data_IF_306650746843
#
_entry.id   IF_306650746843
#
_cell.length_a   1.000
_cell.length_b   1.000
_cell.length_c   1.000
_cell.angle_alpha   90.00
_cell.angle_beta   90.00
_cell.angle_gamma   90.00
#
_symmetry.space_group_name_H-M   'P 1'
#
loop_
_entity.id
_entity.type
_entity.pdbx_description
1 polymer ?
#
# COMPACT_ATOMS: atom_id res chain seq x y z
N UNK A 1 36.76 33.40 49.23
CA UNK A 1 35.89 32.08 48.18
C UNK A 1 35.15 32.20 47.17
N UNK A 2 35.19 32.85 46.03
CA UNK A 2 34.25 33.32 45.22
C UNK A 2 34.66 33.00 43.29
N UNK A 3 35.63 32.31 43.47
CA UNK A 3 36.01 32.44 41.75
C UNK A 3 35.89 30.89 41.05
N UNK A 4 35.24 29.85 42.35
CA UNK A 4 35.08 28.65 41.00
C UNK A 4 33.68 28.20 40.53
N UNK A 5 32.64 29.16 40.86
CA UNK A 5 31.67 28.98 39.93
C UNK A 5 31.40 29.88 38.79
N UNK A 6 32.10 30.59 38.45
CA UNK A 6 32.37 31.83 37.30
C UNK A 6 32.63 30.62 36.28
N UNK A 7 34.06 30.08 36.53
CA UNK A 7 35.11 28.78 35.75
C UNK A 7 33.76 27.72 35.92
N UNK A 8 33.54 27.29 36.13
CA UNK A 8 32.37 25.70 36.24
C UNK A 8 31.11 26.40 35.08
N UNK A 9 31.05 27.40 35.27
CA UNK A 9 29.77 27.76 33.91
C UNK A 9 30.24 28.16 32.42
N UNK A 10 31.17 28.92 32.27
CA UNK A 10 32.19 28.74 31.17
C UNK A 10 33.05 27.45 30.79
N UNK A 11 33.42 26.16 31.63
CA UNK A 11 33.51 25.14 30.83
C UNK A 11 32.05 24.68 30.49
N UNK A 12 30.58 24.74 30.96
CA UNK A 12 29.67 23.59 30.45
C UNK A 12 29.07 24.57 29.47
N UNK A 13 30.09 25.93 29.09
CA UNK A 13 28.70 26.54 27.78
C UNK A 13 30.44 25.93 26.35
N UNK A 14 31.38 25.85 26.72
CA UNK A 14 32.71 24.91 25.49
C UNK A 14 32.33 23.95 25.70
N UNK A 15 31.50 23.13 25.92
CA UNK A 15 31.30 21.67 25.35
C UNK A 15 30.41 21.90 24.37
N UNK A 16 31.03 22.27 22.87
CA UNK A 16 29.94 22.33 21.72
C UNK A 16 29.46 20.94 21.77
N UNK A 17 27.93 20.65 21.41
CA UNK A 17 27.01 20.12 20.95
C UNK A 17 27.92 19.46 19.51
N UNK A 18 28.34 18.05 19.76
CA UNK A 18 28.74 17.61 18.54
C UNK A 18 27.19 17.16 17.80
N UNK A 19 26.80 17.57 16.80
CA UNK A 19 25.89 17.56 16.16
C UNK A 19 26.03 16.41 15.88
N UNK A 20 24.98 15.07 16.09
CA UNK A 20 25.52 13.53 15.60
C UNK A 20 25.37 13.89 13.96
N UNK A 21 26.84 13.92 13.20
CA UNK A 21 26.87 13.46 12.32
C UNK A 21 25.52 12.88 11.42
N UNK A 22 24.33 13.93 11.01
CA UNK A 22 23.89 12.65 10.06
C UNK A 22 23.98 12.02 8.68
N UNK A 23 24.09 10.88 8.87
CA UNK A 23 24.49 9.97 7.65
C UNK A 23 24.20 10.24 6.55
N UNK A 24 24.92 11.08 6.30
CA UNK A 24 25.24 11.24 4.66
C UNK A 24 25.94 10.38 3.76
N UNK A 25 25.80 9.04 4.37
CA UNK A 25 26.88 8.03 3.47
C UNK A 25 25.38 6.84 3.38
N UNK A 26 23.86 7.27 3.57
CA UNK A 26 22.55 5.94 3.71
C UNK A 26 22.40 6.14 2.45
N UNK A 27 22.09 7.41 1.42
CA UNK A 27 21.76 7.07 0.17
C UNK A 27 22.52 6.47 -0.99
N UNK A 28 23.55 6.51 -0.84
CA UNK A 28 24.64 6.14 -2.12
C UNK A 28 24.87 4.68 -1.73
N UNK A 29 24.91 4.13 -0.48
CA UNK A 29 24.69 2.73 -0.26
C UNK A 29 23.27 1.82 -0.62
N UNK A 30 22.12 2.91 -0.42
CA UNK A 30 20.91 1.57 -0.90
C UNK A 30 20.99 2.17 -2.24
N UNK A 31 21.15 3.41 -3.16
CA UNK A 31 21.35 3.42 -4.59
C UNK A 31 22.16 2.26 -4.97
N UNK A 32 23.50 2.22 -4.51
CA UNK A 32 24.22 1.33 -5.51
C UNK A 32 23.52 -0.27 -5.39
N UNK A 33 23.16 -0.52 -3.93
CA UNK A 33 22.53 -2.34 -3.75
C UNK A 33 21.29 -2.11 -4.65
N UNK A 34 20.91 -1.13 -5.28
CA UNK A 34 19.55 -1.12 -6.41
C UNK A 34 19.92 -1.36 -7.63
N UNK A 35 21.34 -0.92 -8.05
CA UNK A 35 22.32 -1.34 -9.27
C UNK A 35 22.53 -3.10 -9.15
N UNK A 36 22.88 -3.34 -7.99
CA UNK A 36 23.71 -4.70 -7.72
C UNK A 36 22.71 -5.81 -7.85
N UNK A 37 21.04 -5.44 -7.44
CA UNK A 37 19.84 -6.39 -7.44
C UNK A 37 19.80 -6.28 -8.82
N UNK A 38 20.02 -5.82 -9.94
CA UNK A 38 19.06 -5.46 -10.96
C UNK A 38 19.12 -7.55 -11.73
N UNK A 39 19.96 -7.92 -11.68
CA UNK A 39 19.72 -9.40 -12.00
C UNK A 39 19.21 -10.09 -11.46
N UNK A 40 19.00 -9.98 -10.34
CA UNK A 40 18.29 -10.95 -9.35
C UNK A 40 16.39 -10.23 -9.77
N UNK A 41 16.48 -8.70 -9.87
CA UNK A 41 15.05 -8.51 -10.17
C UNK A 41 14.62 -8.82 -11.37
N UNK A 42 15.44 -9.02 -12.61
CA UNK A 42 15.53 -9.42 -13.81
C UNK A 42 14.92 -11.18 -13.70
N UNK A 43 15.50 -12.16 -13.18
CA UNK A 43 14.40 -13.30 -12.82
C UNK A 43 13.38 -13.03 -12.12
N UNK A 44 12.98 -12.65 -11.29
CA UNK A 44 12.10 -12.43 -10.57
C UNK A 44 10.90 -11.63 -11.69
N UNK A 45 11.05 -10.45 -12.14
CA UNK A 45 9.88 -10.03 -13.32
C UNK A 45 9.43 -10.73 -13.89
N UNK A 46 7.99 -10.65 -14.27
CA UNK A 46 7.25 -10.72 -15.31
C UNK A 46 7.89 -10.53 -16.73
N UNK A 47 7.63 -11.25 -17.63
CA UNK A 47 8.54 -11.22 -19.31
C UNK A 47 8.49 -9.46 -19.79
N UNK A 48 7.28 -9.25 -19.74
CA UNK A 48 6.76 -7.93 -19.57
C UNK A 48 7.22 -6.72 -19.21
N UNK A 49 7.74 -6.74 -18.26
CA UNK A 49 8.13 -5.69 -16.83
C UNK A 49 10.33 -5.22 -17.23
N UNK A 50 10.26 -4.17 -17.31
CA UNK A 50 12.27 -3.77 -17.38
C UNK A 50 11.82 -3.85 -16.38
N UNK A 51 13.56 -4.57 -15.82
CA UNK A 51 14.02 -4.17 -14.53
C UNK A 51 14.72 -3.09 -14.22
N UNK A 52 15.52 -1.88 -15.62
CA UNK A 52 16.01 -0.96 -15.51
C UNK A 52 14.57 0.48 -15.10
N UNK A 53 13.24 -0.16 -15.62
CA UNK A 53 12.11 0.51 -15.32
C UNK A 53 12.31 0.72 -13.93
N UNK A 54 11.87 -1.13 -13.23
CA UNK A 54 11.95 -0.90 -11.81
C UNK A 54 12.63 -0.59 -10.55
N UNK A 55 14.39 -0.51 -11.50
CA UNK A 55 15.11 0.38 -10.62
C UNK A 55 14.80 1.68 -10.74
N UNK A 56 14.64 2.11 -11.72
CA UNK A 56 14.85 3.78 -11.82
C UNK A 56 13.64 4.49 -10.99
N UNK A 57 12.51 3.52 -11.16
CA UNK A 57 11.60 4.11 -10.26
C UNK A 57 11.49 4.21 -8.35
N UNK A 58 12.51 2.77 -8.02
CA UNK A 58 13.01 2.49 -6.45
C UNK A 58 13.89 3.63 -6.03
N UNK A 59 14.86 4.49 -7.31
CA UNK A 59 15.88 5.07 -6.71
C UNK A 59 15.35 6.22 -6.61
N UNK A 60 13.69 6.81 -7.73
CA UNK A 60 13.11 7.95 -7.50
C UNK A 60 12.46 8.27 -6.10
N UNK A 61 12.02 6.78 -5.48
CA UNK A 61 11.40 6.36 -4.28
C UNK A 61 12.28 6.69 -3.08
N UNK A 62 13.78 6.34 -3.17
CA UNK A 62 14.55 6.85 -2.50
C UNK A 62 15.23 8.05 -1.76
N UNK A 63 14.46 9.17 -2.96
CA UNK A 63 14.62 10.43 -2.86
C UNK A 63 13.37 11.18 -2.45
N UNK A 64 12.09 10.78 -2.78
CA UNK A 64 10.88 11.46 -2.97
C UNK A 64 10.45 10.91 -1.05
N UNK A 65 10.51 9.75 -0.64
CA UNK A 65 10.05 9.07 0.79
C UNK A 65 11.23 9.01 1.81
N UNK A 66 10.48 10.52 2.73
CA UNK A 66 11.13 10.59 3.58
C UNK A 66 11.72 9.20 4.43
N UNK A 67 12.64 9.45 4.96
CA UNK A 67 13.36 7.87 5.44
C UNK A 67 13.56 6.65 4.91
N UNK A 68 13.06 6.67 3.58
CA UNK A 68 13.39 5.25 2.59
C UNK A 68 14.90 5.11 2.62
N UNK A 69 15.44 5.99 2.73
CA UNK A 69 17.16 6.01 1.92
C UNK A 69 17.55 5.57 3.16
N UNK A 70 16.99 5.56 4.66
CA UNK A 70 17.84 5.09 5.83
C UNK A 70 17.47 3.87 6.27
N UNK A 71 16.63 2.97 5.35
CA UNK A 71 15.92 1.45 5.67
C UNK A 71 17.35 0.55 5.62
N UNK A 72 16.91 -0.45 6.07
CA UNK A 72 17.68 -1.72 5.81
C UNK A 72 17.79 -2.04 5.08
N UNK A 73 19.11 -2.55 3.79
CA UNK A 73 19.36 -2.80 2.55
C UNK A 73 18.29 -4.54 2.84
N UNK A 74 18.39 -5.00 3.41
CA UNK A 74 17.44 -5.87 3.51
C UNK A 74 16.21 -5.98 3.45
N UNK A 75 15.48 -5.15 4.18
CA UNK A 75 14.15 -4.78 4.56
C UNK A 75 13.96 -4.05 2.91
N UNK A 76 14.59 -3.36 2.35
CA UNK A 76 14.21 -2.76 1.35
C UNK A 76 14.23 -3.56 -0.11
N UNK A 77 15.82 -4.12 -0.11
CA UNK A 77 15.85 -4.98 -1.59
C UNK A 77 14.22 -6.32 -0.94
N UNK A 78 14.17 -6.80 0.30
CA UNK A 78 13.05 -7.72 0.02
C UNK A 78 11.48 -7.39 -0.11
N UNK A 79 11.16 -6.43 0.48
CA UNK A 79 10.16 -5.03 -0.39
C UNK A 79 9.99 -5.01 -2.04
N UNK A 80 11.50 -4.51 -2.49
CA UNK A 80 11.57 -4.58 -4.01
C UNK A 80 11.52 -6.25 -4.65
N UNK A 81 11.59 -7.38 -3.90
CA UNK A 81 11.85 -8.45 -4.53
C UNK A 81 10.20 -8.70 -4.61
N UNK A 82 9.69 -8.52 -3.19
CA UNK A 82 8.09 -8.93 -3.29
C UNK A 82 7.12 -8.30 -4.51
N UNK A 83 7.54 -6.80 -5.02
CA UNK A 83 6.83 -6.39 -5.79
C UNK A 83 7.53 -7.05 -7.31
N UNK A 84 8.57 -7.34 -7.31
CA UNK A 84 8.97 -7.84 -8.63
C UNK A 84 8.26 -9.01 -8.92
N UNK A 85 8.17 -9.89 -7.83
CA UNK A 85 7.76 -11.41 -8.00
C UNK A 85 6.14 -11.46 -8.46
N UNK A 86 5.38 -10.28 -7.54
CA UNK A 86 3.81 -10.08 -7.97
C UNK A 86 3.93 -9.23 -9.34
N UNK A 87 4.83 -8.42 -9.80
CA UNK A 87 4.56 -7.76 -11.51
C UNK A 87 4.05 -6.65 -10.84
N UNK A 88 4.07 -5.78 -9.79
CA UNK A 88 3.73 -4.35 -9.48
C UNK A 88 5.24 -3.84 -9.29
N UNK A 89 4.54 -2.51 -9.99
CA UNK A 89 5.41 -1.13 -9.63
C UNK A 89 5.81 -0.10 -8.22
N UNK A 90 6.85 -0.57 -7.65
CA UNK A 90 7.03 -0.24 -6.38
C UNK A 90 6.83 1.63 -6.41
N UNK A 91 5.69 2.16 -6.06
CA UNK A 91 6.23 3.15 -5.53
C UNK A 91 4.66 4.04 -6.32
N UNK A 92 4.42 5.19 -5.27
CA UNK A 92 3.04 6.32 -5.29
C UNK A 92 2.74 6.19 -6.96
N UNK A 93 3.22 6.49 -7.95
CA UNK A 93 2.74 7.37 -8.72
C UNK A 93 1.40 6.55 -9.97
N UNK A 94 1.44 4.96 -9.42
CA UNK A 94 0.53 4.09 -10.17
C UNK A 94 -0.42 3.90 -9.17
N UNK A 95 -0.03 3.92 -7.65
CA UNK A 95 -0.80 3.46 -6.87
C UNK A 95 -1.10 1.67 -6.50
N UNK A 96 0.48 1.01 -7.40
CA UNK A 96 0.44 -0.61 -7.28
C UNK A 96 1.05 -0.72 -5.62
N UNK A 97 1.80 -0.25 -5.28
CA UNK A 97 2.82 -0.69 -4.27
C UNK A 97 3.55 0.05 -3.41
N UNK A 98 3.66 0.37 -2.41
CA UNK A 98 4.24 1.21 -1.43
C UNK A 98 5.30 1.20 -0.74
N UNK A 99 6.57 1.31 -0.92
CA UNK A 99 7.37 1.29 0.35
C UNK A 99 7.49 2.41 1.06
N UNK A 100 6.86 1.81 2.38
CA UNK A 100 6.86 2.81 3.25
C UNK A 100 7.66 2.59 4.64
N UNK A 101 8.74 3.32 4.91
CA UNK A 101 9.53 3.71 5.98
C UNK A 101 8.95 3.36 7.58
N UNK A 102 8.90 2.12 8.71
CA UNK A 102 8.74 2.50 9.97
C UNK A 102 10.05 2.05 10.58
N UNK A 103 10.07 2.78 11.86
CA UNK A 103 10.98 2.35 12.46
C UNK A 103 10.71 1.49 13.88
N UNK A 104 11.42 0.31 13.63
CA UNK A 104 11.62 -0.68 14.25
C UNK A 104 12.82 -0.49 15.71
N UNK A 105 11.94 -0.59 16.92
CA UNK A 105 12.45 -0.25 18.06
C UNK A 105 13.77 -1.47 18.77
N UNK A 106 12.89 -2.62 18.52
CA UNK A 106 13.86 -4.06 18.26
C UNK A 106 15.44 -4.06 17.71
N UNK A 107 15.21 -3.43 16.45
CA UNK A 107 16.30 -3.48 15.69
C UNK A 107 16.59 -2.21 15.38
N UNK A 108 16.39 -1.52 16.19
CA UNK A 108 16.62 0.34 16.34
C UNK A 108 17.22 0.94 15.09
N UNK A 109 16.69 0.27 13.81
CA UNK A 109 16.32 0.75 12.36
C UNK A 109 15.21 1.18 11.80
N UNK A 110 15.39 1.77 10.90
CA UNK A 110 14.26 1.85 10.34
C UNK A 110 14.19 0.71 8.47
N UNK A 111 13.13 0.14 8.80
CA UNK A 111 12.66 -0.65 7.58
C UNK A 111 11.91 -0.70 6.99
N UNK A 112 11.63 -1.45 5.78
CA UNK A 112 10.93 -0.84 4.94
C UNK A 112 9.34 -2.20 4.59
N UNK A 113 8.07 -1.56 4.98
CA UNK A 113 7.15 -2.27 5.31
C UNK A 113 6.52 -2.03 3.88
N UNK A 114 6.19 -2.90 2.92
CA UNK A 114 5.28 -2.94 1.32
C UNK A 114 4.12 -2.74 2.16
N UNK A 115 3.61 -1.97 1.75
CA UNK A 115 1.99 -1.37 1.21
C UNK A 115 1.25 -2.06 0.15
N UNK A 116 0.63 -3.13 -0.33
CA UNK A 116 -0.02 -3.05 -1.50
C UNK A 116 -0.91 -2.38 -2.16
N UNK A 117 -0.84 -1.26 -2.80
CA UNK A 117 -1.72 -0.56 -3.01
C UNK A 117 -3.31 -1.18 -3.65
N UNK A 118 -4.57 -0.29 -3.83
CA UNK A 118 -5.46 -1.41 -4.84
C UNK A 118 -5.66 -0.84 -5.44
N UNK A 119 -4.95 -0.19 -6.72
CA UNK A 119 -4.16 -0.19 -7.76
C UNK A 119 -3.84 -1.79 -8.36
N UNK A 120 -2.46 -1.84 -7.31
CA UNK A 120 -1.78 -3.46 -7.36
C UNK A 120 -2.95 -4.41 -7.10
N UNK A 121 -3.55 -4.44 -6.72
CA UNK A 121 -5.18 -5.42 -6.21
C UNK A 121 -5.96 -5.84 -7.35
N UNK A 122 -6.13 -4.65 -7.89
CA UNK A 122 -6.83 -4.73 -9.07
C UNK A 122 -6.33 -5.73 -10.21
N UNK A 123 -4.81 -5.02 -10.75
CA UNK A 123 -4.02 -5.65 -11.27
C UNK A 123 -3.74 -7.32 -10.80
N UNK A 124 -3.73 -7.56 -9.78
CA UNK A 124 -3.46 -8.83 -9.68
C UNK A 124 -4.76 -9.61 -9.69
N UNK A 125 -5.82 -9.27 -9.29
CA UNK A 125 -6.95 -9.78 -9.57
C UNK A 125 -7.50 -9.86 -10.91
N UNK A 126 -7.08 -9.23 -12.01
CA UNK A 126 -7.16 -9.37 -13.17
C UNK A 126 -6.29 -10.31 -14.05
N UNK A 127 -4.99 -10.71 -13.68
CA UNK A 127 -4.14 -11.32 -13.94
C UNK A 127 -4.52 -12.81 -13.83
N UNK A 128 -5.40 -12.82 -12.93
CA UNK A 128 -6.11 -14.31 -12.72
C UNK A 128 -6.81 -14.87 -13.62
N UNK A 129 -6.63 -16.15 -14.20
CA UNK A 129 -7.31 -16.62 -15.19
C UNK A 129 -8.35 -16.85 -15.54
N UNK A 130 -9.39 -17.01 -14.30
CA UNK A 130 -10.92 -16.69 -14.04
C UNK A 130 -11.04 -15.44 -13.61
N UNK A 131 -10.82 -14.61 -13.69
CA UNK A 131 -11.24 -13.05 -13.28
C UNK A 131 -12.29 -12.90 -14.03
N UNK A 132 -13.60 -11.99 -13.89
CA UNK A 132 -14.69 -11.17 -15.37
C UNK A 132 -14.98 -10.46 -14.56
N UNK A 133 -14.92 -9.88 -13.63
CA UNK A 133 -15.54 -8.64 -13.35
C UNK A 133 -15.14 -8.18 -12.09
N UNK A 134 -14.82 -6.60 -11.72
CA UNK A 134 -14.38 -6.11 -10.22
C UNK A 134 -15.09 -5.11 -10.82
N UNK A 135 -15.84 -4.62 -9.36
CA UNK A 135 -16.68 -3.02 -9.47
C UNK A 135 -16.59 -2.71 -7.73
N UNK A 136 -16.65 -1.85 -7.72
CA UNK A 136 -17.22 -1.21 -6.15
C UNK A 136 -17.77 0.40 -6.24
N UNK A 137 -18.90 0.56 -5.36
CA UNK A 137 -19.59 1.29 -5.62
C UNK A 137 -20.02 2.17 -3.97
N UNK A 138 -20.46 3.48 -4.16
CA UNK A 138 -21.33 4.28 -3.24
C UNK A 138 -22.91 3.97 -3.57
N UNK A 139 -23.63 3.49 -2.12
CA UNK A 139 -24.98 3.62 -1.96
C UNK A 139 -25.41 4.85 -1.31
N UNK A 140 -26.28 5.75 -1.99
CA UNK A 140 -26.58 6.68 -1.06
C UNK A 140 -28.12 6.63 -0.92
N UNK A 141 -28.59 7.35 0.25
CA UNK A 141 -30.21 7.37 0.92
C UNK A 141 -31.24 7.42 -0.52
N UNK A 142 -31.04 7.98 -1.58
CA UNK A 142 -31.80 7.71 -3.10
C UNK A 142 -31.52 6.71 -3.67
N UNK A 143 -31.06 5.99 -3.29
CA UNK A 143 -30.83 4.46 -4.54
C UNK A 143 -31.62 3.59 -3.75
N UNK A 144 -32.14 2.50 -5.04
CA UNK A 144 -32.71 1.29 -4.61
C UNK A 144 -31.35 0.45 -4.39
N UNK A 145 -31.15 -0.25 -3.03
CA UNK A 145 -30.30 -0.88 -2.78
C UNK A 145 -30.74 -1.96 -2.35
N UNK A 146 -30.50 -3.63 -2.31
CA UNK A 146 -31.21 -4.92 -1.60
C UNK A 146 -29.96 -5.65 -1.71
N UNK A 147 -29.53 -6.18 -0.24
CA UNK A 147 -28.75 -7.55 -0.54
C UNK A 147 -29.12 -8.60 0.48
N UNK A 148 -28.62 -9.61 0.55
CA UNK A 148 -28.94 -10.93 0.85
C UNK A 148 -27.74 -11.88 1.18
N UNK A 149 -26.89 -12.01 2.36
CA UNK A 149 -26.20 -13.20 2.11
C UNK A 149 -26.80 -14.37 2.72
N UNK A 150 -26.48 -15.66 2.27
CA UNK A 150 -26.61 -17.30 2.44
C UNK A 150 -26.63 -17.76 1.59
N UNK A 151 -26.78 -19.21 1.49
CA UNK A 151 -26.49 -20.04 0.76
C UNK A 151 -26.46 -19.24 -0.88
N UNK A 152 -27.66 -18.62 -1.10
CA UNK A 152 -27.76 -18.25 -2.51
C UNK A 152 -27.70 -16.16 -1.87
N UNK A 153 -26.36 -15.51 -2.29
CA UNK A 153 -26.28 -14.63 -2.14
C UNK A 153 -26.69 -13.60 -3.21
N UNK A 154 -27.15 -12.26 -3.03
CA UNK A 154 -27.85 -11.49 -3.82
C UNK A 154 -27.13 -10.17 -3.18
N UNK A 155 -27.25 -9.40 -4.82
CA UNK A 155 -26.82 -8.03 -4.33
C UNK A 155 -27.47 -7.21 -5.51
N UNK A 156 -28.35 -6.27 -4.98
CA UNK A 156 -29.17 -5.61 -6.26
C UNK A 156 -28.89 -3.54 -5.95
N UNK A 157 -28.42 -2.94 -6.74
CA UNK A 157 -27.81 -1.46 -6.79
C UNK A 157 -28.83 -0.71 -7.81
N UNK A 158 -29.15 0.11 -8.04
CA UNK A 158 -30.27 0.72 -8.84
C UNK A 158 -29.57 2.08 -8.57
N UNK A 159 -28.56 3.24 -8.75
CA UNK A 159 -28.23 4.33 -8.93
C UNK A 159 -29.79 5.27 -9.08
N UNK A 160 -29.88 6.10 -8.09
CA UNK A 160 -30.66 7.48 -8.60
C UNK A 160 -30.06 8.51 -9.68
N UNK A 161 -31.02 8.11 -10.60
CA UNK A 161 -30.67 9.20 -11.65
C UNK A 161 -30.67 10.97 -11.13
N UNK A 162 -31.08 11.24 -10.00
CA UNK A 162 -31.54 12.57 -9.20
C UNK A 162 -30.02 13.16 -9.02
N UNK A 163 -30.12 14.59 -9.60
CA UNK A 163 -28.64 15.53 -9.12
C UNK A 163 -28.44 15.29 -8.00
N UNK A 164 -28.96 15.77 -6.72
CA UNK A 164 -29.10 14.75 -5.37
C UNK A 164 -29.37 13.45 -4.95
N UNK A 165 -28.64 12.63 -4.95
CA UNK A 165 -28.83 11.32 -4.25
C UNK A 165 -29.06 11.03 -2.76
N UNK A 166 -28.65 12.18 -1.73
CA UNK A 166 -28.55 12.13 -0.45
C UNK A 166 -27.00 11.55 0.12
N UNK A 167 -27.19 11.46 1.04
CA UNK A 167 -25.61 10.95 2.33
C UNK A 167 -25.65 9.25 1.36
N UNK A 168 -23.71 8.98 1.70
CA UNK A 168 -23.51 7.65 1.50
C UNK A 168 -24.48 7.20 2.69
N UNK A 169 -25.08 5.55 2.60
CA UNK A 169 -25.65 4.70 3.20
C UNK A 169 -25.02 3.48 3.34
N UNK A 170 -24.08 2.94 2.63
CA UNK A 170 -23.23 1.64 2.23
C UNK A 170 -22.09 1.94 1.32
N UNK A 171 -21.61 1.32 1.23
CA UNK A 171 -20.35 0.79 0.35
C UNK A 171 -20.35 -0.50 0.59
N UNK A 172 -20.23 -0.92 -1.03
CA UNK A 172 -20.21 -2.31 -1.27
C UNK A 172 -19.09 -2.77 -2.46
N UNK A 173 -18.31 -3.41 -2.60
CA UNK A 173 -17.90 -4.50 -3.76
C UNK A 173 -17.87 -6.04 -4.33
N UNK A 174 -18.00 -5.86 -5.18
CA UNK A 174 -18.48 -7.22 -6.15
C UNK A 174 -17.12 -7.19 -6.99
N UNK A 175 -17.41 -9.20 -6.68
CA UNK A 175 -16.25 -9.82 -8.01
C UNK A 175 -17.18 -11.22 -8.92
N UNK A 176 -16.91 -11.44 -10.13
CA UNK A 176 -17.07 -12.30 -10.77
C UNK A 176 -16.33 -13.12 -11.51
N UNK A 177 -16.21 -14.30 -11.09
CA UNK A 177 -15.71 -15.23 -12.10
C UNK A 177 -16.15 -16.21 -13.34
N UNK A 178 -15.53 -16.10 -14.46
CA UNK A 178 -15.86 -16.70 -15.59
C UNK A 178 -16.62 -18.28 -15.37
N UNK A 179 -16.08 -18.94 -14.36
CA UNK A 179 -16.86 -20.00 -13.72
C UNK A 179 -18.18 -20.13 -13.51
N UNK A 180 -18.92 -18.55 -13.27
CA UNK A 180 -19.92 -18.38 -12.84
C UNK A 180 -19.78 -17.79 -10.89
N UNK A 181 -18.88 -18.17 -10.30
CA UNK A 181 -18.58 -18.39 -8.82
C UNK A 181 -18.68 -16.58 -8.78
N UNK A 182 -19.39 -15.96 -7.73
CA UNK A 182 -19.18 -14.34 -7.74
C UNK A 182 -19.25 -14.51 -5.86
N UNK A 183 -18.46 -13.33 -5.55
CA UNK A 183 -18.65 -12.74 -4.08
C UNK A 183 -18.59 -10.78 -3.95
N UNK A 184 -19.79 -10.49 -3.02
CA UNK A 184 -19.74 -9.11 -3.08
C UNK A 184 -19.02 -9.19 -1.38
N UNK A 185 -18.97 -8.14 -0.49
CA UNK A 185 -19.05 -7.49 0.95
C UNK A 185 -19.79 -6.13 0.72
N UNK A 186 -20.47 -6.01 1.61
CA UNK A 186 -21.41 -4.72 2.11
C UNK A 186 -20.81 -4.16 2.99
N UNK A 187 -20.45 -2.84 3.56
CA UNK A 187 -19.72 -2.60 4.81
C UNK A 187 -20.65 -0.69 4.71
N UNK A 188 -21.13 -0.73 5.73
CA UNK A 188 -21.87 0.69 6.56
C UNK A 188 -20.50 1.57 6.88
N UNK A 189 -21.08 2.58 6.61
CA UNK A 189 -20.36 3.63 6.95
C UNK A 189 -19.72 3.79 8.02
N UNK A 190 -20.50 3.25 9.34
CA UNK A 190 -19.57 2.64 10.93
C UNK A 190 -18.95 1.47 10.76
N UNK A 191 -19.08 0.99 9.57
CA UNK A 191 -17.86 -0.25 9.37
C UNK A 191 -16.72 0.27 8.84
N UNK A 192 -16.70 1.27 8.03
CA UNK A 192 -15.95 1.76 7.55
C UNK A 192 -14.99 2.43 8.54
N UNK A 193 -16.15 3.14 8.94
CA UNK A 193 -15.32 4.02 10.49
C UNK A 193 -14.50 3.45 10.84
N UNK A 194 -14.65 2.55 11.75
CA UNK A 194 -14.19 0.65 12.71
C UNK A 194 -12.52 1.10 11.75
N UNK A 195 -12.82 1.00 10.74
CA UNK A 195 -11.40 0.43 9.84
C UNK A 195 -10.49 1.73 10.12
N UNK A 196 -11.07 2.95 9.81
CA UNK A 196 -10.43 4.20 9.51
C UNK A 196 -10.23 4.17 11.25
N UNK A 197 -10.23 3.99 11.93
CA UNK A 197 -9.82 4.14 13.72
C UNK A 197 -8.80 3.57 13.92
N UNK A 198 -8.21 2.22 13.06
CA UNK A 198 -7.33 1.55 13.18
C UNK A 198 -5.95 1.84 12.28
N UNK A 199 -6.55 2.73 11.35
CA UNK A 199 -5.55 3.46 10.72
C UNK A 199 -4.76 4.61 11.40
N UNK A 200 -3.47 4.23 11.29
CA UNK A 200 -2.17 5.69 11.74
C UNK A 200 -2.81 6.86 11.13
N UNK A 201 -2.85 6.88 9.71
CA UNK A 201 -3.61 8.08 8.81
C UNK A 201 -4.76 8.07 8.90
N UNK A 202 -5.71 8.40 9.68
CA UNK A 202 -7.11 8.22 10.19
C UNK A 202 -7.16 9.99 10.30
N UNK A 203 -6.54 10.64 10.49
CA UNK A 203 -6.68 12.02 10.58
C UNK A 203 -6.21 12.68 9.39
N UNK A 204 -5.43 12.26 8.33
CA UNK A 204 -4.60 13.16 7.58
C UNK A 204 -4.85 12.05 6.07
N UNK A 205 -3.97 12.89 5.02
CA UNK A 205 -4.43 12.60 4.19
C UNK A 205 -5.77 12.01 3.28
N UNK A 206 -5.98 10.26 2.14
CA UNK A 206 -6.72 10.79 2.03
C UNK A 206 -8.37 10.26 2.51
N UNK A 207 -8.71 9.87 3.85
CA UNK A 207 -9.23 9.99 4.49
C UNK A 207 -9.64 11.03 5.18
N UNK A 208 -9.21 12.60 4.82
CA UNK A 208 -10.04 14.05 4.42
C UNK A 208 -10.40 14.11 3.38
N UNK A 209 -9.83 13.97 2.46
CA UNK A 209 -10.33 14.46 1.04
C UNK A 209 -10.82 13.59 0.28
N UNK A 210 -11.11 12.28 0.51
CA UNK A 210 -11.43 10.97 -0.54
C UNK A 210 -11.85 9.92 0.01
N UNK A 211 -12.94 10.50 1.46
CA UNK A 211 -13.39 9.42 2.03
C UNK A 211 -14.12 8.74 1.28
N UNK A 212 -14.64 8.57 0.85
CA UNK A 212 -15.67 7.37 -0.66
C UNK A 212 -14.99 6.30 -1.18
N UNK A 213 -13.81 7.31 -1.44
CA UNK A 213 -12.67 6.31 -2.30
C UNK A 213 -11.97 5.48 -1.57
N UNK A 214 -11.70 5.97 -0.20
CA UNK A 214 -11.29 4.45 0.86
C UNK A 214 -12.20 3.90 1.38
N UNK A 215 -13.58 3.90 1.59
CA UNK A 215 -14.69 3.46 1.27
C UNK A 215 -14.46 2.50 0.95
N UNK A 216 -14.75 2.98 -0.58
CA UNK A 216 -14.21 1.46 -1.99
C UNK A 216 -12.80 0.66 -1.13
N UNK A 217 -12.28 1.07 -0.93
CA UNK A 217 -10.41 0.76 -1.27
C UNK A 217 -10.46 -0.24 -0.19
N UNK A 218 -11.59 -0.28 0.98
CA UNK A 218 -11.94 -1.12 2.40
C UNK A 218 -13.07 -2.08 1.96
N UNK A 219 -13.86 -1.68 0.81
CA UNK A 219 -14.53 -3.02 0.50
C UNK A 219 -13.75 -3.96 -0.53
N UNK A 220 -13.33 -3.70 -1.48
CA UNK A 220 -12.16 -4.38 -2.12
C UNK A 220 -11.30 -5.18 -1.39
N UNK A 221 -10.93 -4.69 -0.63
CA UNK A 221 -9.91 -5.19 0.44
C UNK A 221 -10.41 -6.43 1.61
N UNK A 222 -11.54 -6.60 1.98
CA UNK A 222 -12.75 -7.32 2.47
C UNK A 222 -12.41 -8.18 1.23
N UNK A 223 -13.15 -8.34 0.73
CA UNK A 223 -13.83 -8.98 -0.84
C UNK A 223 -12.68 -9.82 -1.34
N UNK A 224 -11.34 -9.34 -1.16
CA UNK A 224 -10.52 -9.97 -1.76
C UNK A 224 -9.90 -11.40 -0.87
N UNK A 225 -10.50 -11.13 0.29
CA UNK A 225 -10.02 -12.13 1.50
C UNK A 225 -11.08 -13.39 0.99
N UNK A 226 -12.41 -12.93 0.17
CA UNK A 226 -13.39 -14.54 -0.02
C UNK A 226 -12.89 -14.70 -1.52
N UNK A 227 -12.08 -14.46 -2.35
CA UNK A 227 -11.86 -15.02 -3.56
C UNK A 227 -11.18 -15.98 -3.67
N UNK A 228 -11.07 -17.05 -4.49
CA UNK A 228 -10.01 -17.63 -5.01
C UNK A 228 -8.60 -16.75 -5.04
N UNK A 229 -7.37 -17.16 -4.59
CA UNK A 229 -6.56 -16.78 -4.74
C UNK A 229 -5.34 -17.42 -5.61
N UNK A 230 -4.90 -16.96 -6.80
CA UNK A 230 -4.00 -17.15 -7.38
C UNK A 230 -2.71 -17.45 -6.37
N UNK A 231 -1.65 -18.11 -6.55
CA UNK A 231 -0.51 -17.64 -5.64
C UNK A 231 -0.21 -16.56 -5.90
N UNK A 232 0.19 -15.58 -6.76
CA UNK A 232 0.43 -14.43 -6.66
C UNK A 232 -0.53 -13.21 -5.55
N UNK A 233 -1.46 -13.50 -5.51
CA UNK A 233 -2.72 -12.94 -4.99
C UNK A 233 -2.51 -13.43 -3.13
N UNK A 234 -2.26 -15.14 -3.20
CA UNK A 234 -1.98 -15.20 -1.81
C UNK A 234 -0.85 -14.28 -1.24
N UNK A 235 -0.11 -14.49 -1.99
CA UNK A 235 1.58 -13.82 -1.54
C UNK A 235 1.53 -12.13 -1.48
N UNK A 236 0.67 -11.44 -2.48
CA UNK A 236 0.33 -9.90 -2.44
C UNK A 236 -0.95 -10.06 -0.67
N UNK A 237 -1.28 -10.98 -0.52
CA UNK A 237 -2.20 -10.54 0.83
C UNK A 237 -1.57 -10.69 2.04
N UNK A 238 -0.61 -11.93 2.11
CA UNK A 238 0.70 -12.50 2.92
C UNK A 238 1.20 -11.60 3.41
N UNK A 239 2.17 -10.71 2.24
CA UNK A 239 3.12 -9.74 2.37
C UNK A 239 2.42 -8.28 2.47
N UNK A 240 1.40 -8.28 2.23
CA UNK A 240 0.67 -6.94 2.49
C UNK A 240 0.96 -6.32 4.04
N UNK A 241 1.57 -5.18 3.91
CA UNK A 241 1.83 -4.85 5.64
C UNK A 241 2.82 -5.66 6.10
N UNK A 242 3.74 -5.79 6.14
CA UNK A 242 4.57 -6.93 6.31
C UNK A 242 6.10 -6.69 6.11
N UNK A 243 7.33 -7.03 6.55
CA UNK A 243 8.04 -6.76 6.78
C UNK A 243 9.67 -7.80 6.39
N UNK A 244 9.63 -7.86 5.09
CA UNK A 244 10.46 -9.05 4.06
C UNK A 244 11.80 -8.39 4.22
N UNK A 245 12.93 -9.41 5.34
CA UNK A 245 14.22 -9.40 5.63
C UNK A 245 15.15 -9.90 4.54
N UNK A 246 14.34 -10.82 3.96
CA UNK A 246 15.40 -11.99 2.97
C UNK A 246 14.80 -11.39 1.35
N UNK A 247 15.98 -11.34 0.29
CA UNK A 247 15.54 -10.66 -0.82
C UNK A 247 15.97 -11.59 -1.58
N UNK A 248 16.13 -13.21 -1.18
CA UNK A 248 16.30 -14.37 -2.15
C UNK A 248 15.13 -14.61 -2.72
N UNK A 249 15.23 -15.13 -3.76
CA UNK A 249 13.55 -15.81 -4.46
C UNK A 249 12.61 -16.47 -3.69
N UNK A 250 13.52 -17.36 -2.59
CA UNK A 250 12.80 -18.37 -1.83
C UNK A 250 12.01 -17.77 -0.83
N UNK A 251 12.41 -16.61 -0.57
CA UNK A 251 11.49 -15.84 0.50
C UNK A 251 9.65 -15.16 0.58
N UNK A 252 9.25 -15.49 -0.57
CA UNK A 252 8.64 -15.39 -0.62
C UNK A 252 7.19 -16.29 -0.24
N UNK A 253 7.71 -17.66 0.33
CA UNK A 253 7.33 -18.68 0.85
C UNK A 253 7.04 -18.27 1.91
N UNK A 254 8.26 -17.40 2.93
CA UNK A 254 8.37 -17.21 4.01
C UNK A 254 7.36 -16.71 4.55
N UNK A 255 6.42 -16.46 5.13
CA UNK A 255 4.98 -15.86 6.09
C UNK A 255 6.39 -14.79 6.76
N UNK A 256 6.09 -13.19 6.15
CA UNK A 256 7.06 -12.10 7.05
C UNK A 256 6.63 -12.31 8.28
N UNK A 257 7.53 -11.68 8.93
CA UNK A 257 7.19 -11.19 10.64
C UNK A 257 6.51 -9.98 10.56
N UNK A 258 5.45 -9.83 11.29
CA UNK A 258 4.65 -8.81 11.66
C UNK A 258 5.36 -7.65 12.94
N UNK A 259 6.08 -6.90 12.53
CA UNK A 259 7.17 -6.22 13.30
C UNK A 259 5.70 -5.22 14.26
N UNK A 260 6.23 -4.76 15.11
CA UNK A 260 5.45 -3.91 16.13
C UNK A 260 6.34 -2.73 15.69
N UNK A 261 6.38 -1.40 14.99
CA UNK A 261 7.18 -0.25 14.67
C UNK A 261 6.15 0.78 14.43
N UNK A 262 6.79 2.36 14.69
CA UNK A 262 6.33 3.69 14.44
C UNK A 262 6.35 3.78 12.70
N UNK A 263 5.20 3.96 12.36
CA UNK A 263 5.17 5.05 11.19
C UNK A 263 5.89 5.98 11.30
N UNK A 264 6.60 6.43 10.26
CA UNK A 264 6.95 7.90 10.58
C UNK A 264 6.05 8.85 9.94
N UNK A 265 5.64 9.95 10.27
CA UNK A 265 4.77 10.42 9.47
C UNK A 265 5.39 11.08 7.99
N UNK A 266 5.29 10.87 7.03
CA UNK A 266 5.69 10.95 5.66
C UNK A 266 4.78 12.54 5.84
N UNK A 267 5.51 13.62 5.46
CA UNK A 267 4.79 15.05 4.70
C UNK A 267 3.89 14.17 3.99
N UNK A 268 2.83 14.51 3.56
CA UNK A 268 1.75 13.92 2.60
C UNK A 268 2.32 13.82 1.56
N UNK A 269 3.30 14.39 0.89
CA UNK A 269 3.60 14.46 -0.61
C UNK A 269 3.55 12.94 -1.39
N UNK A 270 3.47 12.25 -0.82
CA UNK A 270 4.23 10.78 -1.35
C UNK A 270 2.08 9.77 -1.73
N UNK A 271 1.26 10.48 -1.02
CA UNK A 271 0.20 9.77 -1.30
C UNK A 271 -0.88 11.05 -2.36
N UNK A 272 -0.52 12.51 -2.92
CA UNK A 272 -0.80 13.15 -3.35
C UNK A 272 -0.66 12.48 -5.25
N UNK A 273 0.18 11.51 -5.41
CA UNK A 273 0.00 10.94 -6.67
C UNK A 273 -1.46 10.04 -6.90
N UNK A 274 -1.62 9.49 -6.40
CA UNK A 274 -3.20 8.70 -6.86
C UNK A 274 -4.26 9.38 -7.70
N UNK A 275 -4.01 11.11 -7.76
CA UNK A 275 -5.14 11.52 -7.98
C UNK A 275 -5.77 12.18 -9.31
N UNK A 276 -5.26 11.19 -10.09
CA UNK A 276 -5.00 11.08 -11.97
C UNK A 276 -6.09 10.39 -12.86
N UNK A 277 -6.37 9.57 -11.84
CA UNK A 277 -6.64 7.73 -13.08
C UNK A 277 -8.59 7.46 -12.46
N UNK A 278 -9.30 8.41 -11.96
CA UNK A 278 -10.30 7.97 -11.00
C UNK A 278 -11.46 8.12 -11.84
N UNK A 279 -11.31 8.20 -13.76
CA UNK A 279 -12.55 8.06 -14.04
C UNK A 279 -12.86 6.53 -15.15
N UNK A 280 -12.05 5.29 -15.03
CA UNK A 280 -12.11 4.33 -15.62
C UNK A 280 -12.76 2.87 -14.90
N UNK A 281 -13.06 3.41 -13.80
CA UNK A 281 -13.80 2.32 -13.65
C UNK A 281 -14.95 2.05 -13.65
N UNK A 282 -15.15 1.43 -15.15
CA UNK A 282 -16.82 1.92 -15.93
C UNK A 282 -16.89 1.75 -17.01
N UNK A 283 -16.09 0.33 -17.60
CA UNK A 283 -16.02 -0.05 -19.04
C UNK A 283 -16.65 -1.29 -19.33
N UNK A 284 -17.60 -1.30 -19.91
CA UNK A 284 -18.00 -2.99 -20.04
C UNK A 284 -17.11 -3.08 -21.47
N UNK A 285 -16.72 -4.53 -21.03
CA UNK A 285 -15.70 -4.33 -21.94
C UNK A 285 -16.12 -5.59 -22.93
N UNK A 286 -16.61 -5.28 -24.06
CA UNK A 286 -17.62 -5.70 -24.71
C UNK A 286 -17.46 -7.43 -24.77
N UNK A 287 -18.42 -8.30 -25.01
CA UNK A 287 -18.90 -9.87 -24.89
C UNK A 287 -18.52 -9.77 -26.53
N UNK A 288 -16.95 -10.09 -26.70
CA UNK A 288 -16.94 -10.95 -27.98
C UNK A 288 -17.93 -12.03 -28.63
N UNK A 289 -18.85 -11.49 -29.56
CA UNK A 289 -19.33 -12.51 -30.18
C UNK A 289 -18.72 -13.24 -31.48
#
# INVERSE_FOLDING_TARGET
MTTDLTQRIAKKAAAGKQVAKQPTDAQPALAQFVQDMRGELARALPEHISPERVARIALTELRRVRHLAECTQASFGGALMTCAQLGLEPGGAIGEAYLIPFYNREARAYEVQLIIGYQGMIKLFWQHPIAAGLDAQVVYEGDEFDYAYGLDPVLRHVPSMTADRGKPVAYYAVARLKNGGSAFVVLSPGDVERVRQRSKAKSSGPWRTDYDAMAKKTCIRQLFKLLPKSAELAHAVAHDGTVRRDASEAGLDVVPDYVEGELVDQDDEATEADEGADELAGAPMAAAA
#
